data_IF_125130334416
#
_entry.id   IF_125130334416
#
_cell.length_a   1.000
_cell.length_b   1.000
_cell.length_c   1.000
_cell.angle_alpha   90.00
_cell.angle_beta   90.00
_cell.angle_gamma   90.00
#
_symmetry.space_group_name_H-M   'P 1'
#
loop_
_entity.id
_entity.type
_entity.pdbx_description
1 polymer ?
#
# COMPACT_ATOMS: atom_id res chain seq x y z
N UNK A 1 -9.03 -115.06 11.67
CA UNK A 1 -8.51 -113.73 10.56
C UNK A 1 -8.93 -112.84 10.61
N UNK A 2 -8.69 -111.47 11.01
CA UNK A 2 -8.81 -110.31 10.40
C UNK A 2 -8.84 -109.99 8.89
N UNK A 3 -9.58 -109.13 8.80
CA UNK A 3 -9.19 -109.14 6.93
C UNK A 3 -8.80 -107.78 6.96
N UNK A 4 -8.89 -106.75 7.67
CA UNK A 4 -7.90 -105.58 6.96
C UNK A 4 -7.47 -105.17 8.82
N UNK A 5 -6.01 -104.63 8.71
CA UNK A 5 -5.50 -103.72 10.10
C UNK A 5 -4.94 -102.20 8.58
N UNK A 6 -5.46 -101.47 9.71
CA UNK A 6 -5.29 -100.21 9.21
C UNK A 6 -4.07 -99.48 10.12
N UNK A 7 -3.51 -99.10 9.98
CA UNK A 7 -2.64 -97.74 10.99
C UNK A 7 -2.75 -96.73 10.49
N UNK A 8 -3.16 -95.58 11.45
CA UNK A 8 -3.63 -94.44 11.05
C UNK A 8 -2.45 -93.24 12.05
N UNK A 9 -1.93 -92.52 11.77
CA UNK A 9 -1.00 -91.75 12.46
C UNK A 9 -1.99 -90.20 12.33
N UNK A 10 -1.68 -89.51 13.00
CA UNK A 10 -2.06 -87.95 13.14
C UNK A 10 -1.55 -86.94 12.29
N UNK A 11 -0.70 -87.61 11.02
CA UNK A 11 -0.19 -86.90 10.56
C UNK A 11 -0.76 -87.13 8.90
N UNK A 12 -1.84 -88.30 8.80
CA UNK A 12 -2.52 -88.80 8.61
C UNK A 12 -4.40 -87.94 8.42
N UNK A 13 -4.47 -87.14 9.64
CA UNK A 13 -5.70 -86.76 9.67
C UNK A 13 -5.53 -85.07 9.92
N UNK A 14 -4.59 -84.16 9.77
CA UNK A 14 -4.49 -83.01 9.68
C UNK A 14 -3.57 -82.70 8.06
N UNK A 15 -4.57 -81.53 7.16
CA UNK A 15 -4.05 -81.17 6.15
C UNK A 15 -3.41 -80.00 5.57
N UNK A 16 -3.17 -79.70 6.94
CA UNK A 16 -2.53 -77.82 6.87
C UNK A 16 -1.33 -77.54 7.04
N UNK A 17 -0.41 -76.93 5.53
CA UNK A 17 0.89 -76.67 6.43
C UNK A 17 1.43 -76.08 7.04
N UNK A 18 0.72 -75.28 7.16
CA UNK A 18 1.08 -74.38 8.28
C UNK A 18 1.17 -74.57 9.85
N UNK A 19 0.85 -75.66 10.47
CA UNK A 19 1.06 -76.34 11.49
C UNK A 19 2.50 -77.46 11.40
N UNK A 20 3.16 -76.68 12.76
CA UNK A 20 4.38 -77.63 13.03
C UNK A 20 3.93 -78.52 14.55
N UNK A 21 4.37 -79.96 14.00
CA UNK A 21 4.03 -80.83 15.62
C UNK A 21 5.12 -81.27 15.82
N UNK A 22 5.68 -81.39 17.03
CA UNK A 22 6.35 -81.44 17.83
C UNK A 22 6.40 -83.04 18.30
N UNK A 23 6.51 -84.07 18.41
CA UNK A 23 6.45 -85.08 19.37
C UNK A 23 7.29 -85.24 20.61
N UNK A 24 7.78 -85.29 21.68
CA UNK A 24 8.62 -85.31 22.02
C UNK A 24 8.95 -86.96 22.80
N UNK A 25 10.19 -87.87 23.28
CA UNK A 25 10.16 -89.31 23.66
C UNK A 25 9.35 -89.57 24.81
N UNK A 26 8.32 -88.40 25.51
CA UNK A 26 7.12 -88.85 26.35
C UNK A 26 5.84 -89.34 25.77
N UNK A 27 5.58 -88.89 24.65
CA UNK A 27 4.10 -88.87 24.10
C UNK A 27 3.76 -87.48 24.40
N UNK A 28 3.96 -86.33 23.99
CA UNK A 28 3.41 -85.11 24.45
C UNK A 28 3.39 -84.69 23.56
N UNK A 29 2.48 -84.35 22.76
CA UNK A 29 2.44 -83.57 21.46
C UNK A 29 2.19 -82.33 21.45
N UNK A 30 3.12 -81.04 20.82
CA UNK A 30 2.93 -79.08 20.62
C UNK A 30 2.39 -78.94 19.62
N UNK A 31 1.23 -78.04 19.50
CA UNK A 31 1.06 -78.03 17.77
C UNK A 31 1.21 -76.47 18.15
N UNK A 32 2.42 -76.03 17.34
CA UNK A 32 2.72 -74.55 17.27
C UNK A 32 1.90 -73.93 15.91
N UNK A 33 1.13 -72.86 15.69
CA UNK A 33 0.41 -72.46 15.16
C UNK A 33 1.60 -70.99 14.78
N UNK A 34 1.78 -70.76 13.93
CA UNK A 34 2.83 -69.55 12.80
C UNK A 34 1.57 -68.67 12.25
N UNK A 35 1.21 -67.39 12.58
CA UNK A 35 0.74 -66.56 11.82
C UNK A 35 1.38 -65.35 11.79
N UNK A 36 1.63 -64.74 10.54
CA UNK A 36 1.97 -63.44 9.88
C UNK A 36 1.24 -62.68 10.74
N UNK A 37 1.54 -61.12 11.70
CA UNK A 37 1.03 -60.48 12.28
C UNK A 37 1.05 -59.21 10.94
N UNK A 38 -0.25 -58.68 10.10
CA UNK A 38 -0.43 -57.48 9.50
C UNK A 38 0.91 -56.80 9.07
N UNK A 39 0.93 -57.05 7.69
CA UNK A 39 1.97 -55.75 7.06
C UNK A 39 1.05 -54.45 7.08
N UNK A 40 1.89 -53.97 7.89
CA UNK A 40 0.94 -52.41 7.75
C UNK A 40 1.81 -51.71 7.04
N UNK A 41 1.27 -51.35 5.75
CA UNK A 41 1.88 -50.24 5.15
C UNK A 41 1.20 -49.10 5.51
N UNK A 42 2.49 -47.98 5.71
CA UNK A 42 2.30 -46.98 6.23
C UNK A 42 1.66 -45.65 5.86
N UNK A 43 1.66 -46.01 4.46
CA UNK A 43 1.06 -44.88 3.19
C UNK A 43 -0.69 -44.16 4.01
N UNK A 44 -1.03 -45.91 4.35
CA UNK A 44 -2.41 -45.61 5.23
C UNK A 44 -2.86 -44.61 6.08
N UNK A 45 -1.72 -44.34 6.90
CA UNK A 45 -2.21 -44.36 8.14
C UNK A 45 -1.91 -42.19 8.61
N UNK A 46 -1.10 -42.05 7.58
CA UNK A 46 -1.45 -40.55 7.50
C UNK A 46 -1.93 -39.69 6.06
N UNK A 47 -3.70 -39.75 6.96
CA UNK A 47 -3.95 -38.69 6.33
C UNK A 47 -3.38 -37.22 6.44
N UNK A 48 -2.48 -36.94 5.49
CA UNK A 48 -2.39 -35.11 5.82
C UNK A 48 -3.75 -34.42 5.20
N UNK A 49 -4.61 -34.54 5.45
CA UNK A 49 -6.02 -33.11 5.41
C UNK A 49 -5.32 -32.26 5.14
N UNK A 50 -4.62 -31.43 4.23
CA UNK A 50 -4.63 -30.04 4.12
C UNK A 50 -5.23 -29.20 3.76
N UNK A 51 -5.99 -28.83 4.83
CA UNK A 51 -7.06 -27.59 4.67
C UNK A 51 -6.55 -26.72 4.38
N UNK A 52 -5.92 -26.34 2.83
CA UNK A 52 -5.41 -25.04 2.65
C UNK A 52 -6.67 -24.10 2.96
N UNK A 53 -5.97 -23.39 4.12
CA UNK A 53 -7.26 -22.35 4.86
C UNK A 53 -6.91 -21.20 3.64
N UNK A 54 -7.68 -20.66 2.84
CA UNK A 54 -8.04 -20.08 2.32
C UNK A 54 -8.15 -18.23 2.99
N UNK A 55 -6.99 -17.93 3.41
CA UNK A 55 -6.80 -16.57 4.17
C UNK A 55 -7.12 -15.72 3.28
N UNK A 56 -8.36 -15.06 2.47
CA UNK A 56 -8.46 -13.87 2.27
C UNK A 56 -8.34 -12.96 3.06
N UNK A 57 -6.96 -12.13 2.94
CA UNK A 57 -6.76 -10.96 2.89
C UNK A 57 -7.52 -9.78 2.14
N UNK A 58 -8.51 -9.72 2.61
CA UNK A 58 -9.14 -7.89 2.47
C UNK A 58 -8.05 -6.97 3.12
N UNK A 59 -7.38 -5.83 1.98
CA UNK A 59 -7.00 -4.93 2.67
C UNK A 59 -7.75 -3.91 3.66
N UNK A 60 -7.90 -4.12 4.72
CA UNK A 60 -8.83 -3.73 5.42
C UNK A 60 -8.47 -2.20 5.10
N UNK A 61 -9.81 -1.54 4.51
CA UNK A 61 -9.50 0.27 3.80
C UNK A 61 -8.05 0.77 3.81
N UNK A 62 -7.38 0.37 2.89
CA UNK A 62 -6.04 1.79 2.77
C UNK A 62 -7.02 3.01 2.66
N UNK A 63 -6.61 4.04 4.45
CA UNK A 63 -6.29 5.10 4.23
C UNK A 63 -5.24 5.54 3.42
N UNK A 64 -5.67 6.60 2.71
CA UNK A 64 -4.84 7.52 2.34
C UNK A 64 -4.49 8.75 3.14
N UNK A 65 -2.97 9.32 3.33
CA UNK A 65 -2.95 10.62 4.12
C UNK A 65 -3.11 11.73 3.11
N UNK A 66 -3.31 12.37 3.56
CA UNK A 66 -3.67 13.78 2.77
C UNK A 66 -2.59 14.36 2.50
N UNK A 67 -2.45 14.63 0.55
CA UNK A 67 -1.16 14.94 0.40
C UNK A 67 -0.99 16.50 -0.07
N UNK A 68 -0.19 17.11 0.34
CA UNK A 68 0.03 18.62 0.50
C UNK A 68 1.45 18.62 -0.48
N UNK A 69 1.39 19.80 -1.16
CA UNK A 69 2.20 20.29 -2.22
C UNK A 69 2.04 22.26 -2.08
N UNK A 70 2.96 22.90 -2.25
CA UNK A 70 2.95 24.01 -1.69
C UNK A 70 4.51 24.75 -3.13
N UNK A 71 3.61 25.89 -3.70
CA UNK A 71 4.73 26.95 -4.18
C UNK A 71 4.38 28.18 -3.81
N UNK A 72 5.63 28.90 -3.87
CA UNK A 72 5.94 30.14 -3.65
C UNK A 72 6.61 30.78 -4.34
N UNK A 73 5.68 32.13 -4.91
CA UNK A 73 5.92 33.56 -5.77
C UNK A 73 6.55 34.26 -4.85
N UNK A 74 7.94 34.91 -5.07
CA UNK A 74 8.43 36.32 -4.33
C UNK A 74 7.99 37.55 -4.86
N UNK A 75 8.07 38.57 -3.71
CA UNK A 75 7.72 39.82 -4.75
C UNK A 75 8.54 39.99 -5.15
N UNK A 76 10.07 39.40 -5.37
CA UNK A 76 11.16 40.00 -6.25
C UNK A 76 10.97 39.31 -7.59
N UNK A 77 10.46 38.27 -7.66
CA UNK A 77 10.03 37.67 -8.92
C UNK A 77 9.14 38.41 -9.88
N UNK A 78 8.33 38.80 -8.81
CA UNK A 78 6.60 39.64 -9.20
C UNK A 78 7.93 40.89 -9.92
N UNK A 79 8.53 41.87 -9.17
CA UNK A 79 8.94 42.82 -9.39
C UNK A 79 9.92 42.82 -10.37
N UNK A 80 10.52 41.78 -10.87
CA UNK A 80 11.63 41.39 -11.74
C UNK A 80 10.76 41.02 -13.52
N UNK A 81 9.56 41.25 -13.30
CA UNK A 81 8.79 40.81 -14.27
C UNK A 81 8.40 42.32 -15.34
N UNK A 82 8.22 43.04 -14.06
CA UNK A 82 7.86 44.80 -14.88
C UNK A 82 9.14 45.33 -15.15
N UNK A 83 8.82 45.63 -16.14
CA UNK A 83 10.05 46.41 -17.22
C UNK A 83 10.20 47.77 -15.79
N UNK A 84 11.87 47.72 -15.72
CA UNK A 84 11.90 48.71 -14.84
C UNK A 84 11.47 48.34 -13.15
N UNK A 85 10.45 47.55 -13.40
CA UNK A 85 10.55 47.04 -11.18
C UNK A 85 11.49 47.59 -10.47
N UNK A 86 12.75 46.71 -11.11
CA UNK A 86 14.00 46.84 -9.52
C UNK A 86 14.09 48.12 -9.59
N UNK A 87 14.27 49.34 -10.50
CA UNK A 87 14.47 50.44 -10.57
C UNK A 87 13.52 51.21 -9.14
N UNK A 88 12.26 50.72 -9.62
CA UNK A 88 10.81 51.54 -9.14
C UNK A 88 11.29 51.23 -7.80
N UNK A 89 10.99 49.81 -7.29
CA UNK A 89 10.74 49.10 -6.18
C UNK A 89 11.88 48.46 -5.95
N UNK A 90 13.20 49.11 -5.30
CA UNK A 90 14.62 48.22 -5.27
C UNK A 90 14.46 47.66 -3.54
N UNK A 91 14.73 46.79 -3.48
CA UNK A 91 14.92 45.70 -2.62
C UNK A 91 15.81 46.26 -0.82
N UNK A 92 14.57 46.56 0.14
CA UNK A 92 15.27 47.12 1.51
C UNK A 92 14.78 48.88 1.18
N UNK A 93 13.84 49.01 0.41
CA UNK A 93 13.68 50.22 0.00
C UNK A 93 12.15 50.89 1.00
N UNK A 94 11.43 51.93 0.85
CA UNK A 94 10.48 52.32 1.37
C UNK A 94 9.36 52.56 0.36
N UNK A 95 8.12 52.38 -0.42
CA UNK A 95 7.44 53.18 -1.65
C UNK A 95 6.29 52.99 -1.58
N UNK A 96 5.59 53.62 -2.03
CA UNK A 96 3.74 53.46 -1.96
C UNK A 96 3.70 52.08 -3.11
N UNK A 97 3.02 51.33 -2.77
CA UNK A 97 2.68 50.47 -4.40
C UNK A 97 1.43 50.97 -5.02
N UNK A 98 1.34 50.85 -5.74
CA UNK A 98 0.16 51.09 -7.02
C UNK A 98 -0.74 49.93 -7.03
N UNK A 99 -1.83 50.37 -7.37
CA UNK A 99 -2.86 49.32 -7.92
C UNK A 99 -2.17 48.70 -8.84
N UNK A 100 -2.50 47.49 -9.64
CA UNK A 100 -1.94 46.72 -11.03
C UNK A 100 -3.02 45.83 -11.06
N UNK A 101 -3.50 45.47 -11.85
CA UNK A 101 -4.15 44.63 -12.54
C UNK A 101 -3.75 43.45 -13.28
N UNK A 102 -4.17 42.03 -12.78
CA UNK A 102 -3.39 40.97 -13.53
C UNK A 102 -2.07 41.17 -13.53
N UNK A 103 -1.62 41.55 -12.35
CA UNK A 103 -0.50 41.07 -12.15
C UNK A 103 0.32 39.64 -12.43
N UNK A 104 -0.65 38.62 -12.38
CA UNK A 104 -0.33 36.92 -13.03
C UNK A 104 -1.55 37.23 -13.86
N UNK A 105 -1.27 36.50 -14.83
CA UNK A 105 -2.48 36.22 -15.66
C UNK A 105 -2.07 34.84 -16.84
N UNK A 106 -2.62 33.65 -16.44
CA UNK A 106 -1.90 32.32 -17.37
C UNK A 106 -0.92 32.10 -17.05
N UNK A 107 -0.18 32.45 -15.39
CA UNK A 107 0.81 31.63 -15.14
C UNK A 107 0.83 30.54 -14.44
N UNK A 108 1.29 29.29 -14.74
CA UNK A 108 0.99 28.42 -14.49
C UNK A 108 2.32 27.92 -13.42
N UNK A 109 1.51 26.87 -12.41
CA UNK A 109 2.41 26.37 -11.16
C UNK A 109 2.25 24.98 -11.61
N UNK A 110 3.50 23.99 -11.42
CA UNK A 110 3.37 22.39 -11.81
C UNK A 110 3.65 21.59 -10.30
N UNK A 111 2.51 20.97 -9.74
CA UNK A 111 2.18 20.77 -9.19
C UNK A 111 2.57 19.03 -9.22
N UNK A 112 3.50 18.54 -8.67
CA UNK A 112 4.10 17.11 -8.69
C UNK A 112 3.73 15.92 -7.48
N UNK A 113 2.74 15.29 -7.90
CA UNK A 113 2.55 14.01 -6.66
C UNK A 113 2.82 12.82 -6.91
N UNK A 114 3.92 13.17 -7.91
CA UNK A 114 4.34 11.35 -8.53
C UNK A 114 4.85 10.51 -7.52
N UNK A 115 5.39 11.41 -6.09
CA UNK A 115 5.70 10.81 -4.66
C UNK A 115 4.60 9.83 -3.99
N UNK A 116 3.84 9.97 -4.78
CA UNK A 116 2.27 9.45 -3.95
C UNK A 116 2.11 8.51 -5.18
N UNK A 117 1.40 8.83 -6.22
CA UNK A 117 0.62 8.33 -7.06
C UNK A 117 1.23 8.46 -8.39
N UNK A 118 0.73 7.19 -9.36
CA UNK A 118 0.31 7.89 -10.97
C UNK A 118 -0.60 8.14 -11.44
N UNK A 119 -1.41 7.65 -10.77
CA UNK A 119 -3.15 7.90 -11.54
C UNK A 119 -3.76 7.23 -10.33
N UNK A 120 -4.99 8.80 -9.96
CA UNK A 120 -5.90 7.79 -9.08
C UNK A 120 -7.59 8.52 -9.95
N UNK A 121 -8.37 7.17 -9.39
CA UNK A 121 -10.05 7.86 -9.48
C UNK A 121 -10.61 7.51 -8.03
N UNK A 122 -11.17 8.65 -8.26
CA UNK A 122 -11.84 9.09 -6.76
C UNK A 122 -13.15 8.52 -6.25
N UNK A 123 -13.89 8.03 -5.59
CA UNK A 123 -15.23 8.39 -5.41
C UNK A 123 -15.58 9.04 -3.96
N UNK A 124 -14.71 9.77 -3.45
CA UNK A 124 -14.80 10.74 -3.23
C UNK A 124 -13.12 11.52 -2.26
N UNK A 125 -13.23 12.99 -2.54
CA UNK A 125 -12.28 13.61 -1.52
C UNK A 125 -12.36 14.86 -1.97
N UNK A 126 -11.26 16.02 -1.30
CA UNK A 126 -11.60 17.42 -1.55
C UNK A 126 -10.56 17.79 -2.57
N UNK A 127 -10.64 18.64 -3.09
CA UNK A 127 -9.39 19.47 -3.51
C UNK A 127 -9.31 21.15 -2.60
N UNK A 128 -8.20 21.31 -1.83
CA UNK A 128 -8.11 22.59 -0.68
C UNK A 128 -7.34 23.03 -1.24
N UNK A 129 -7.57 24.80 -1.42
CA UNK A 129 -6.57 25.66 -1.52
C UNK A 129 -6.10 26.57 -0.69
N UNK A 130 -5.63 26.87 -0.06
CA UNK A 130 -4.75 28.12 0.88
C UNK A 130 -3.67 28.88 0.30
N UNK A 131 -4.15 30.32 0.15
CA UNK A 131 -3.22 31.08 -0.37
C UNK A 131 -3.17 32.42 0.77
N UNK A 132 -1.50 32.09 0.91
CA UNK A 132 -1.10 32.87 2.49
C UNK A 132 -0.23 34.01 1.61
N UNK A 133 -0.96 35.40 2.20
CA UNK A 133 -0.68 36.65 1.32
C UNK A 133 0.98 37.16 2.51
N UNK A 134 1.87 37.12 1.92
CA UNK A 134 2.87 38.23 2.82
C UNK A 134 3.55 38.90 2.38
N UNK A 135 2.90 39.46 1.23
CA UNK A 135 3.15 40.96 0.48
C UNK A 135 2.73 41.76 1.11
N UNK A 136 3.67 43.18 0.77
CA UNK A 136 3.07 44.20 2.34
C UNK A 136 1.93 44.78 1.20
N UNK A 137 1.56 44.75 1.05
CA UNK A 137 -0.16 45.23 -0.03
C UNK A 137 -1.14 44.09 0.35
N UNK A 138 -2.55 44.18 -0.26
CA UNK A 138 -3.36 43.15 -0.27
C UNK A 138 -3.21 42.83 -1.76
N UNK A 139 -3.60 41.71 -2.05
CA UNK A 139 -4.29 40.80 -3.05
C UNK A 139 -5.32 40.81 -3.28
N UNK A 140 -6.11 40.92 -4.44
CA UNK A 140 -7.64 40.55 -5.05
C UNK A 140 -7.63 39.86 -6.08
N UNK A 141 -9.05 39.60 -6.84
CA UNK A 141 -9.37 38.95 -7.67
C UNK A 141 -8.83 37.54 -8.30
N UNK A 142 -8.59 37.06 -7.47
CA UNK A 142 -7.54 35.75 -7.67
C UNK A 142 -8.60 34.82 -8.51
N UNK A 143 -8.19 34.26 -9.11
CA UNK A 143 -8.83 33.44 -10.25
C UNK A 143 -8.26 32.27 -10.34
N UNK A 144 -8.10 30.55 -10.23
CA UNK A 144 -7.02 29.59 -9.72
C UNK A 144 -8.00 28.04 -10.84
N UNK A 145 -7.44 27.89 -11.60
CA UNK A 145 -7.78 26.47 -12.29
C UNK A 145 -6.28 25.25 -12.22
N UNK A 146 -7.43 24.42 -11.63
CA UNK A 146 -6.37 22.99 -11.46
C UNK A 146 -7.00 22.34 -12.68
N UNK A 147 -5.57 21.76 -13.35
CA UNK A 147 -5.94 20.60 -14.62
C UNK A 147 -5.40 19.94 -14.78
N UNK A 148 -5.60 18.43 -15.48
CA UNK A 148 -5.13 17.75 -15.59
C UNK A 148 -4.36 17.56 -16.67
N UNK A 149 -3.04 17.64 -16.98
CA UNK A 149 -1.73 17.96 -18.39
C UNK A 149 -2.39 16.81 -19.57
N UNK A 150 -3.01 15.77 -19.23
CA UNK A 150 -2.71 14.69 -19.93
C UNK A 150 -4.10 14.73 -21.46
N UNK A 151 -5.07 15.59 -20.55
CA UNK A 151 -6.47 15.33 -21.05
C UNK A 151 -7.18 16.95 -20.87
N UNK A 152 -6.40 18.04 -20.37
CA UNK A 152 -6.43 19.55 -20.20
C UNK A 152 -8.34 19.16 -19.19
N UNK A 153 -8.58 18.24 -18.80
CA UNK A 153 -9.77 18.18 -18.03
C UNK A 153 -9.61 19.30 -16.72
N UNK A 154 -10.47 20.03 -16.33
CA UNK A 154 -10.31 21.04 -15.13
C UNK A 154 -10.74 19.62 -13.89
N UNK A 155 -9.72 19.82 -12.93
CA UNK A 155 -10.56 19.65 -11.95
C UNK A 155 -10.99 20.60 -10.93
N UNK A 156 -10.39 21.47 -10.96
CA UNK A 156 -11.60 22.24 -9.83
C UNK A 156 -11.16 24.16 -10.19
N UNK A 157 -12.12 24.48 -9.81
CA UNK A 157 -11.46 26.14 -9.78
C UNK A 157 -11.75 27.01 -8.64
N UNK A 158 -11.09 27.80 -8.14
CA UNK A 158 -10.74 28.94 -6.99
C UNK A 158 -11.21 30.16 -7.14
N UNK A 159 -11.39 31.09 -6.35
CA UNK A 159 -11.64 32.25 -6.10
C UNK A 159 -11.87 33.09 -5.03
N UNK A 160 -10.35 33.91 -5.11
CA UNK A 160 -10.61 34.81 -3.90
C UNK A 160 -10.85 36.26 -3.87
N UNK A 161 -11.78 36.80 -3.30
CA UNK A 161 -12.32 37.97 -3.77
C UNK A 161 -11.35 39.48 -3.27
N UNK A 162 -10.73 38.74 -2.00
CA UNK A 162 -9.56 39.45 -1.26
C UNK A 162 -8.79 38.68 -0.28
N UNK A 163 -7.70 39.36 -0.45
CA UNK A 163 -6.36 38.35 0.60
C UNK A 163 -5.74 39.47 1.33
N UNK A 164 -6.20 39.93 2.53
CA UNK A 164 -5.34 41.23 3.06
C UNK A 164 -3.83 40.81 3.15
N UNK A 165 -3.12 41.33 3.03
CA UNK A 165 -1.76 41.70 3.95
C UNK A 165 -1.73 40.54 5.32
N UNK A 166 -0.76 39.81 5.13
CA UNK A 166 -0.40 39.00 6.27
C UNK A 166 -1.57 38.24 6.63
N UNK A 167 -2.45 38.27 6.24
CA UNK A 167 -3.62 36.71 5.69
C UNK A 167 -3.62 35.51 4.92
N UNK A 168 -3.95 34.65 5.14
CA UNK A 168 -4.50 33.36 4.36
C UNK A 168 -6.33 33.88 4.28
N UNK A 169 -6.55 32.90 2.69
CA UNK A 169 -7.56 32.37 2.52
C UNK A 169 -7.45 30.75 2.09
N UNK A 170 -8.60 30.16 2.31
CA UNK A 170 -8.91 29.02 2.24
C UNK A 170 -10.12 28.53 1.00
N UNK A 171 -10.45 27.81 0.70
CA UNK A 171 -11.31 27.32 -0.14
C UNK A 171 -11.14 26.09 -0.72
N UNK A 172 -12.37 25.45 -1.09
CA UNK A 172 -12.23 23.60 -1.58
C UNK A 172 -13.14 23.26 -1.99
N UNK A 173 -12.85 22.22 -3.18
CA UNK A 173 -13.98 21.61 -4.08
C UNK A 173 -14.11 19.93 -3.65
N UNK A 174 -15.13 19.62 -3.85
CA UNK A 174 -15.50 18.06 -4.07
C UNK A 174 -14.77 17.62 -5.63
N UNK A 175 -14.01 16.86 -5.35
CA UNK A 175 -13.12 15.96 -6.43
C UNK A 175 -13.91 14.90 -6.49
N UNK A 176 -14.69 14.06 -6.00
CA UNK A 176 -15.40 12.52 -6.15
C UNK A 176 -15.73 12.63 -7.20
N UNK A 177 -15.65 11.43 -8.07
CA UNK A 177 -16.23 10.51 -9.37
C UNK A 177 -14.74 11.14 -10.38
N UNK A 178 -13.85 12.10 -10.05
CA UNK A 178 -12.57 13.03 -10.80
C UNK A 178 -11.36 11.60 -10.65
N UNK A 179 -10.76 11.32 -11.78
CA UNK A 179 -9.86 10.55 -11.96
C UNK A 179 -8.65 12.00 -12.42
N UNK A 180 -7.18 11.79 -11.42
CA UNK A 180 -6.24 12.76 -11.36
C UNK A 180 -4.90 12.17 -11.48
N UNK A 181 -4.08 12.98 -12.37
CA UNK A 181 -3.13 12.64 -13.05
C UNK A 181 -1.73 12.95 -11.20
N UNK A 182 -0.45 12.54 -11.20
CA UNK A 182 0.35 12.63 -11.06
C UNK A 182 1.23 14.28 -10.77
N UNK A 183 0.78 14.62 -12.60
CA UNK A 183 0.73 15.66 -12.30
C UNK A 183 -0.51 17.05 -12.69
N UNK A 184 -0.40 17.80 -11.82
CA UNK A 184 -1.21 18.58 -12.08
C UNK A 184 -0.88 20.21 -12.33
N UNK A 185 -1.42 21.17 -13.10
CA UNK A 185 -1.64 22.23 -13.46
C UNK A 185 -2.00 23.00 -12.77
N UNK A 186 -1.60 23.77 -11.88
CA UNK A 186 -2.29 24.91 -11.69
C UNK A 186 -2.53 26.01 -12.94
N UNK A 187 -3.59 27.01 -13.11
CA UNK A 187 -3.55 28.06 -14.41
C UNK A 187 -3.65 29.19 -13.31
N UNK A 188 -3.21 30.39 -12.69
CA UNK A 188 -3.57 31.84 -12.31
C UNK A 188 -3.87 32.53 -13.34
N UNK A 189 -5.25 32.19 -13.87
CA UNK A 189 -5.60 33.14 -14.50
C UNK A 189 -5.85 34.84 -14.21
N UNK A 190 -5.78 34.79 -13.53
CA UNK A 190 -5.98 36.47 -12.53
C UNK A 190 -5.51 36.80 -11.33
N UNK A 191 -4.50 37.75 -10.83
CA UNK A 191 -4.13 37.90 -9.48
C UNK A 191 -4.29 39.77 -9.40
N UNK A 192 -4.52 40.53 -8.95
CA UNK A 192 -4.77 41.48 -8.61
C UNK A 192 -3.83 42.11 -7.87
N UNK A 193 -2.90 43.09 -7.53
CA UNK A 193 -2.68 43.77 -6.67
C UNK A 193 -2.55 45.21 -6.19
N UNK A 194 -3.43 45.39 -4.65
CA UNK A 194 -4.12 46.56 -4.57
C UNK A 194 -2.89 47.73 -3.87
N UNK A 195 -3.37 48.86 -4.13
CA UNK A 195 -2.83 49.96 -3.71
C UNK A 195 -2.16 49.59 -1.90
N UNK A 196 -1.12 50.05 -1.80
CA UNK A 196 -0.66 50.59 -0.39
C UNK A 196 -1.42 51.04 0.14
N UNK A 197 -1.51 51.46 1.48
CA UNK A 197 -2.15 52.58 2.22
C UNK A 197 -0.98 53.28 2.86
N UNK A 198 -0.61 53.83 2.17
CA UNK A 198 1.47 54.83 2.06
C UNK A 198 2.32 54.14 2.12
N UNK A 199 3.54 54.55 1.87
CA UNK A 199 4.79 53.75 1.85
C UNK A 199 4.95 52.67 2.48
N UNK A 200 5.37 51.07 2.01
CA UNK A 200 5.53 50.08 3.04
C UNK A 200 6.77 49.73 2.35
N UNK A 201 7.32 49.04 3.46
CA UNK A 201 8.78 48.33 3.46
C UNK A 201 9.06 47.34 2.37
N UNK A 202 9.94 47.17 0.99
CA UNK A 202 9.84 46.42 0.17
C UNK A 202 11.12 45.43 0.17
N UNK A 203 10.76 44.11 0.50
CA UNK A 203 11.47 43.06 1.08
C UNK A 203 11.08 41.93 -0.12
N UNK A 204 12.21 41.49 -0.89
CA UNK A 204 12.27 40.67 -1.99
C UNK A 204 11.76 39.31 -1.54
N UNK A 205 12.29 39.00 0.03
CA UNK A 205 11.81 37.78 0.31
C UNK A 205 10.42 37.58 0.46
N UNK A 206 9.79 38.54 0.75
CA UNK A 206 7.96 38.37 0.62
C UNK A 206 7.43 37.67 -0.21
N UNK A 207 6.51 37.11 -0.55
CA UNK A 207 5.91 35.57 -0.67
C UNK A 207 4.49 35.75 -0.44
N UNK A 208 3.93 35.10 -1.80
CA UNK A 208 2.41 34.27 -1.90
C UNK A 208 3.26 33.21 -1.65
N UNK A 209 2.46 32.04 -0.90
CA UNK A 209 2.74 30.90 -0.50
C UNK A 209 1.10 30.27 -0.69
N UNK A 210 1.18 29.45 -1.90
CA UNK A 210 -0.42 28.52 -2.54
C UNK A 210 0.21 27.15 -2.28
N UNK A 211 -0.51 26.89 -1.03
CA UNK A 211 -0.94 25.27 -0.96
C UNK A 211 -2.08 24.97 -1.38
N UNK A 212 -1.68 23.40 -1.57
CA UNK A 212 -2.58 22.51 -2.58
C UNK A 212 -2.69 21.36 -1.87
N UNK A 213 -4.06 21.41 -1.30
CA UNK A 213 -4.01 19.49 -0.81
C UNK A 213 -5.22 18.96 -1.21
N UNK A 214 -4.66 17.54 -1.79
CA UNK A 214 -5.99 16.56 -1.51
C UNK A 214 -6.66 15.93 -0.56
N UNK A 215 -7.36 15.82 0.57
CA UNK A 215 -7.54 15.36 1.26
C UNK A 215 -8.97 14.60 0.99
N UNK A 216 -9.12 13.42 2.37
CA UNK A 216 -10.59 12.95 2.37
C UNK A 216 -10.62 11.53 1.36
N UNK A 217 -9.21 11.00 0.49
CA UNK A 217 -9.03 10.65 0.11
C UNK A 217 -10.17 9.07 -0.04
N UNK A 218 -10.85 8.95 -0.71
CA UNK A 218 -11.58 7.53 -0.76
C UNK A 218 -11.11 7.20 -2.91
N UNK A 219 -10.61 6.15 -2.99
CA UNK A 219 -10.37 5.41 -4.18
C UNK A 219 -11.04 4.68 -4.80
N UNK A 220 -11.56 4.47 -6.21
CA UNK A 220 -12.27 3.58 -7.14
C UNK A 220 -11.13 2.63 -7.48
N UNK A 221 -10.25 3.23 -8.23
CA UNK A 221 -8.83 2.57 -8.24
C UNK A 221 -8.12 3.68 -8.62
N UNK A 222 -6.70 2.87 -8.38
CA UNK A 222 -5.39 3.82 -8.58
C UNK A 222 -3.86 3.16 -8.45
N UNK A 223 -3.35 3.73 -9.62
CA UNK A 223 -1.86 3.02 -9.72
C UNK A 223 -1.34 4.25 -8.92
N UNK A 224 -0.81 3.48 -7.59
CA UNK A 224 -0.22 3.75 -6.29
C UNK A 224 1.35 3.41 -6.06
N UNK A 225 2.16 4.08 -5.96
CA UNK A 225 3.90 3.63 -5.80
C UNK A 225 3.94 3.52 -3.77
N UNK A 226 3.74 2.32 -3.94
CA UNK A 226 3.92 1.40 -2.75
C UNK A 226 5.56 1.40 -2.47
N UNK A 227 6.04 2.19 -0.99
CA UNK A 227 7.16 1.53 -0.82
C UNK A 227 7.46 0.37 -0.79
N UNK A 228 8.63 -0.37 -0.78
CA UNK A 228 9.25 -1.88 -0.16
C UNK A 228 8.53 -2.16 0.98
N UNK A 229 7.47 -2.78 1.27
CA UNK A 229 6.75 -3.36 2.24
C UNK A 229 7.23 -4.81 2.23
N UNK A 230 7.46 -4.92 3.60
CA UNK A 230 7.77 -6.71 4.16
C UNK A 230 6.44 -6.56 4.48
N UNK A 231 5.50 -7.89 3.44
CA UNK A 231 3.71 -7.46 3.81
C UNK A 231 3.38 -9.04 4.62
N UNK A 232 4.43 -10.00 4.49
CA UNK A 232 3.93 -11.17 5.38
C UNK A 232 5.73 -11.52 5.95
N UNK A 233 6.12 -11.79 6.74
CA UNK A 233 7.43 -13.22 7.11
C UNK A 233 6.12 -14.57 7.69
N UNK A 234 6.05 -15.47 7.02
CA UNK A 234 5.46 -16.83 7.24
C UNK A 234 6.83 -17.36 7.91
N UNK A 235 7.19 -17.52 9.37
CA UNK A 235 7.59 -18.46 9.75
C UNK A 235 6.99 -19.46 10.10
N UNK A 236 7.28 -20.77 9.14
CA UNK A 236 6.93 -22.12 9.32
C UNK A 236 7.52 -22.51 10.69
N UNK A 237 7.09 -22.78 11.84
CA UNK A 237 7.51 -23.80 12.89
C UNK A 237 7.06 -25.05 12.75
N UNK A 238 7.74 -26.02 12.09
CA UNK A 238 7.36 -27.27 12.36
C UNK A 238 7.54 -27.72 13.73
N UNK A 239 6.78 -27.61 14.51
CA UNK A 239 6.51 -28.46 15.78
C UNK A 239 6.64 -29.83 16.02
N UNK A 240 7.53 -30.73 16.38
CA UNK A 240 7.40 -32.35 16.06
C UNK A 240 7.05 -32.31 17.46
N UNK A 241 5.83 -32.58 18.24
CA UNK A 241 5.57 -33.49 19.65
C UNK A 241 5.79 -34.68 19.60
N UNK A 242 7.03 -35.66 19.69
CA UNK A 242 7.56 -36.61 19.95
C UNK A 242 6.85 -36.99 21.88
N UNK A 243 5.91 -37.55 22.17
CA UNK A 243 5.49 -38.53 23.29
C UNK A 243 6.60 -38.90 24.12
N UNK A 244 6.27 -39.52 25.02
CA UNK A 244 7.41 -40.41 25.99
C UNK A 244 8.31 -41.39 25.22
N UNK A 245 8.87 -41.02 23.83
CA UNK A 245 9.66 -41.63 23.25
C UNK A 245 11.56 -41.40 23.29
N UNK A 246 11.66 -42.33 23.90
CA UNK A 246 13.37 -41.69 24.27
C UNK A 246 14.17 -42.37 22.63
N UNK A 247 14.22 -41.53 21.80
CA UNK A 247 15.57 -42.06 20.93
C UNK A 247 16.65 -42.15 21.31
N UNK A 248 17.90 -43.20 20.37
CA UNK A 248 18.80 -43.15 20.80
C UNK A 248 19.82 -42.20 19.47
N UNK A 249 18.88 -42.47 18.91
CA UNK A 249 19.68 -40.98 17.13
C UNK A 249 18.83 -40.79 16.07
N UNK A 250 18.15 -39.84 15.73
CA UNK A 250 17.76 -39.48 14.54
C UNK A 250 18.73 -38.86 13.46
N UNK A 251 18.23 -39.33 12.35
CA UNK A 251 19.80 -38.61 10.79
C UNK A 251 18.89 -38.58 10.12
N UNK A 252 18.70 -36.98 9.53
CA UNK A 252 18.27 -36.50 8.91
C UNK A 252 18.86 -36.26 7.50
N UNK A 253 17.92 -36.57 6.08
CA UNK A 253 18.47 -36.76 5.45
C UNK A 253 18.37 -35.56 4.25
N UNK A 254 18.95 -34.71 3.93
CA UNK A 254 18.71 -33.23 3.45
C UNK A 254 18.91 -33.80 1.73
N UNK A 255 17.51 -33.66 0.86
CA UNK A 255 17.63 -33.83 -0.52
C UNK A 255 17.19 -32.40 -1.04
N UNK A 256 18.37 -32.18 -1.94
CA UNK A 256 18.86 -30.91 -2.24
C UNK A 256 17.69 -30.94 -4.07
N UNK A 257 16.46 -30.44 -3.70
CA UNK A 257 15.91 -30.50 -5.48
C UNK A 257 16.33 -29.14 -6.30
N UNK A 258 16.97 -29.55 -7.12
CA UNK A 258 17.29 -28.85 -8.13
C UNK A 258 16.43 -27.97 -9.10
#
# INVERSE_FOLDING_TARGET
>A
MPLAHTNMSINDMLTDTNLIINEDNQGLISLVFKQDFLDLNIDSIIRIDTVADEEIHKLDSVTFEDITISDTATIGETISAIPGGPILFPNGSTNTIPSILGIANQDTINIDASQYFNTMTLYRGYLIVEVINNYPTDISNISLSLVNPSNQNILANFSFPLIASGESALDSVDIGGLTIDENIIGILNNMDLNASNGPVSINYSDAIITKITISDIGLTEATAIFPEQQLTEILKEHSFNFGLLKFKKLELKKELYQ
#
